data_IF_665469116744
#
_entry.id   IF_665469116744
#
_cell.length_a   1.000
_cell.length_b   1.000
_cell.length_c   1.000
_cell.angle_alpha   90.00
_cell.angle_beta   90.00
_cell.angle_gamma   90.00
#
_symmetry.space_group_name_H-M   'P 1'
#
loop_
_entity.id
_entity.type
_entity.pdbx_description
1 polymer ?
#
# COMPACT_ATOMS: atom_id res chain seq x y z
N UNK A 1 -5.61 14.72 -11.43
CA UNK A 1 -6.28 14.40 -10.57
C UNK A 1 -6.77 15.15 -9.40
N UNK A 2 -7.80 15.25 -9.54
CA UNK A 2 -8.48 16.32 -8.39
C UNK A 2 -8.34 15.51 -6.96
N UNK A 3 -8.57 16.67 -5.74
CA UNK A 3 -8.07 16.04 -4.20
C UNK A 3 -8.93 14.88 -4.32
N UNK A 4 -10.06 14.86 -4.57
CA UNK A 4 -10.94 13.28 -4.62
C UNK A 4 -10.45 12.66 -5.10
N UNK A 5 -10.63 12.64 -6.04
CA UNK A 5 -9.92 10.96 -7.25
C UNK A 5 -8.46 10.60 -6.47
N UNK A 6 -7.94 12.34 -6.04
CA UNK A 6 -6.31 11.45 -5.34
C UNK A 6 -6.79 10.41 -3.85
N UNK A 7 -7.28 11.01 -3.10
CA UNK A 7 -8.06 10.34 -1.84
C UNK A 7 -8.55 8.88 -2.54
N UNK A 8 -9.61 8.58 -3.27
CA UNK A 8 -10.35 7.53 -3.95
C UNK A 8 -8.97 6.76 -4.41
N UNK A 9 -8.06 7.01 -5.00
CA UNK A 9 -7.39 6.55 -5.79
C UNK A 9 -6.13 5.98 -4.47
N UNK A 10 -6.20 6.76 -3.75
CA UNK A 10 -5.11 5.94 -2.19
C UNK A 10 -5.98 5.07 -1.05
N UNK A 11 -7.28 5.12 -1.10
CA UNK A 11 -8.09 4.14 -0.52
C UNK A 11 -7.79 2.85 -1.15
N UNK A 12 -8.80 2.34 -2.36
CA UNK A 12 -7.98 1.84 -3.57
C UNK A 12 -6.72 0.89 -3.22
N UNK A 13 -5.17 1.93 -3.19
CA UNK A 13 -4.00 1.36 -2.83
C UNK A 13 -3.95 0.75 -1.46
N UNK A 14 -4.68 1.10 -0.65
CA UNK A 14 -4.60 1.13 0.97
C UNK A 14 -5.73 -0.15 1.24
N UNK A 15 -6.40 -0.90 0.44
CA UNK A 15 -6.69 -2.04 0.39
C UNK A 15 -6.06 -3.01 -0.48
N UNK A 16 -5.75 -2.68 -1.73
CA UNK A 16 -5.45 -3.49 -2.59
C UNK A 16 -3.93 -4.44 -2.20
N UNK A 17 -2.84 -3.49 -1.89
CA UNK A 17 -1.91 -3.83 -1.40
C UNK A 17 -1.76 -4.48 -0.23
N UNK A 18 -2.20 -4.13 1.02
CA UNK A 18 -2.29 -5.34 2.00
C UNK A 18 -3.33 -6.79 1.53
N UNK A 19 -4.32 -6.57 0.82
CA UNK A 19 -4.81 -8.30 0.22
C UNK A 19 -4.00 -8.58 -0.83
N UNK A 20 -3.36 -8.45 -1.15
CA UNK A 20 -1.68 -8.89 -1.77
C UNK A 20 -0.78 -9.28 -0.91
N UNK A 21 -0.33 -8.45 -0.23
CA UNK A 21 0.70 -9.29 0.61
C UNK A 21 -0.04 -10.27 1.70
N UNK A 22 -1.28 -10.03 2.67
CA UNK A 22 -1.66 -11.11 2.85
C UNK A 22 -2.17 -12.39 2.41
N UNK A 23 -2.31 -12.29 1.33
CA UNK A 23 -2.53 -13.51 0.37
C UNK A 23 -1.58 -14.35 0.13
N UNK A 24 -0.52 -13.20 -0.45
CA UNK A 24 0.92 -14.50 -0.36
C UNK A 24 1.76 -14.90 0.42
N UNK A 25 1.81 -13.89 1.57
CA UNK A 25 2.31 -13.90 2.45
C UNK A 25 2.85 -15.66 3.43
N UNK A 26 1.29 -15.97 3.01
CA UNK A 26 1.47 -17.40 3.95
C UNK A 26 2.19 -18.52 2.66
N UNK A 27 2.49 -18.32 1.96
CA UNK A 27 3.29 -18.86 0.12
C UNK A 27 4.32 -18.80 0.58
N UNK A 28 4.48 -17.52 1.01
CA UNK A 28 6.12 -17.09 1.54
C UNK A 28 6.63 -17.89 2.38
N UNK A 29 6.34 -18.01 3.62
CA UNK A 29 5.85 -18.60 5.02
C UNK A 29 6.24 -20.24 5.03
N UNK A 30 5.92 -20.52 3.44
CA UNK A 30 5.72 -22.22 3.43
C UNK A 30 4.32 -22.58 4.19
N UNK A 31 3.52 -21.88 4.25
CA UNK A 31 2.30 -22.44 4.77
C UNK A 31 1.28 -22.62 3.77
N UNK A 32 0.67 -24.09 4.20
CA UNK A 32 -0.29 -24.92 2.86
C UNK A 32 -1.57 -24.16 2.71
N UNK A 33 -2.35 -23.45 3.48
CA UNK A 33 -3.41 -22.82 3.43
C UNK A 33 -3.98 -21.25 4.56
N UNK A 34 -4.54 -20.44 3.55
CA UNK A 34 -4.39 -19.37 4.38
C UNK A 34 -5.31 -19.59 5.63
N UNK A 35 -5.30 -19.30 6.80
CA UNK A 35 -5.59 -19.22 8.17
C UNK A 35 -7.11 -17.94 7.86
N UNK A 36 -8.19 -18.72 7.81
CA UNK A 36 -9.22 -17.81 7.71
C UNK A 36 -9.72 -17.55 8.94
N UNK A 37 -9.20 -18.79 10.21
CA UNK A 37 -10.36 -18.88 11.25
C UNK A 37 -10.00 -18.04 12.51
N UNK A 38 -8.70 -17.89 12.61
CA UNK A 38 -7.80 -17.36 13.65
C UNK A 38 -7.83 -16.09 13.30
N UNK A 39 -8.39 -15.45 14.64
CA UNK A 39 -7.95 -14.04 14.72
C UNK A 39 -6.70 -13.02 14.60
N UNK A 40 -5.72 -13.65 14.58
CA UNK A 40 -4.05 -13.52 13.78
C UNK A 40 -4.19 -14.10 12.50
N UNK A 41 -5.18 -14.99 11.69
CA UNK A 41 -4.79 -15.27 10.69
C UNK A 41 -5.01 -14.41 9.59
N UNK A 42 -5.65 -14.91 8.15
CA UNK A 42 -5.86 -13.63 7.37
C UNK A 42 -6.52 -12.29 7.40
N UNK A 43 -7.81 -12.33 8.19
CA UNK A 43 -8.47 -11.09 8.45
C UNK A 43 -8.38 -10.39 9.40
N UNK A 44 -7.24 -10.47 10.62
CA UNK A 44 -6.60 -9.70 11.45
C UNK A 44 -5.68 -8.98 11.02
N UNK A 45 -5.20 -9.84 10.17
CA UNK A 45 -3.36 -9.67 9.09
C UNK A 45 -4.02 -8.26 8.15
N UNK A 46 -4.67 -8.87 7.69
CA UNK A 46 -5.67 -7.90 6.68
C UNK A 46 -6.02 -6.43 7.43
N UNK A 47 -7.23 -6.38 8.37
CA UNK A 47 -7.32 -5.65 8.90
C UNK A 47 -6.46 -4.72 9.44
N UNK A 48 -5.35 -5.21 10.56
CA UNK A 48 -4.36 -4.63 10.71
C UNK A 48 -3.40 -4.07 9.66
N UNK A 49 -2.93 -4.85 8.29
CA UNK A 49 -2.50 -3.86 7.38
C UNK A 49 -2.48 -2.55 7.12
N UNK A 50 -4.43 -2.90 6.63
CA UNK A 50 -5.38 -1.68 6.26
C UNK A 50 -5.12 -0.74 7.14
N UNK A 51 -5.20 -0.58 8.61
CA UNK A 51 -5.01 0.69 9.28
C UNK A 51 -3.79 0.70 9.44
N UNK A 52 -3.01 0.38 9.06
CA UNK A 52 -1.37 0.82 9.16
C UNK A 52 -1.35 1.83 7.82
N UNK A 53 -1.74 0.92 6.77
CA UNK A 53 -1.04 1.64 5.50
C UNK A 53 -2.42 2.96 5.52
N UNK A 54 -3.55 2.94 5.85
CA UNK A 54 -4.22 4.03 5.91
C UNK A 54 -3.53 5.35 6.72
N UNK A 55 -3.44 4.63 8.24
CA UNK A 55 -2.67 6.16 9.12
C UNK A 55 -1.24 6.46 8.58
N UNK A 56 -0.26 5.63 7.92
CA UNK A 56 0.48 5.96 7.63
C UNK A 56 0.58 6.84 6.31
N UNK A 57 0.00 6.26 5.15
CA UNK A 57 -0.41 7.15 4.30
C UNK A 57 -1.23 8.46 4.05
N UNK A 58 -1.57 8.03 5.30
CA UNK A 58 -3.01 10.08 5.90
C UNK A 58 -1.77 10.67 6.10
N UNK A 59 -0.66 10.50 6.36
CA UNK A 59 0.48 11.83 6.93
C UNK A 59 1.04 12.61 6.10
N UNK A 60 0.89 13.87 6.15
CA UNK A 60 2.03 15.29 5.20
C UNK A 60 3.26 14.42 5.10
N UNK A 61 3.58 13.88 6.47
CA UNK A 61 5.32 13.26 6.60
C UNK A 61 5.63 12.73 5.14
N UNK A 62 4.77 11.17 5.36
CA UNK A 62 4.35 9.95 4.41
C UNK A 62 4.81 10.67 2.46
N UNK A 63 4.03 11.70 2.01
CA UNK A 63 4.34 12.02 0.43
C UNK A 63 5.69 13.19 0.88
N UNK A 64 5.89 13.85 1.15
CA UNK A 64 7.00 14.60 1.69
C UNK A 64 8.66 13.72 2.00
N UNK A 65 8.51 12.51 2.56
CA UNK A 65 9.74 11.51 2.48
C UNK A 65 10.04 11.08 1.50
N UNK A 66 8.70 10.29 1.27
CA UNK A 66 8.78 9.35 -0.30
C UNK A 66 8.90 11.31 -1.75
N UNK A 67 8.61 11.96 -1.80
CA UNK A 67 9.15 13.11 -2.58
C UNK A 67 10.07 13.19 -2.62
N UNK A 68 11.19 13.94 -1.16
CA UNK A 68 12.48 14.09 -0.79
C UNK A 68 13.30 12.78 -1.21
N UNK A 69 13.26 11.76 -1.03
CA UNK A 69 13.87 10.50 -2.18
C UNK A 69 14.04 10.52 -3.36
N UNK A 70 12.67 10.69 -4.17
CA UNK A 70 12.64 11.07 -5.63
C UNK A 70 13.57 11.77 -6.38
N UNK A 71 13.23 13.22 -5.36
CA UNK A 71 14.39 14.22 -5.79
C UNK A 71 15.82 13.55 -5.64
N UNK A 72 15.94 13.60 -4.44
CA UNK A 72 17.47 13.22 -4.04
C UNK A 72 17.96 11.88 -5.19
N UNK A 73 17.32 11.47 -6.09
CA UNK A 73 17.94 10.60 -7.08
C UNK A 73 17.94 11.56 -8.53
N UNK A 74 17.55 12.63 -8.37
CA UNK A 74 17.38 13.35 -9.41
C UNK A 74 16.11 13.28 -10.34
N UNK A 75 15.55 12.42 -10.46
CA UNK A 75 14.45 12.32 -11.18
C UNK A 75 13.19 13.68 -10.80
N UNK A 76 13.27 13.52 -12.51
CA UNK A 76 12.30 14.63 -13.21
C UNK A 76 11.24 14.50 -12.63
N UNK A 77 10.61 15.46 -11.62
CA UNK A 77 9.19 15.46 -11.56
C UNK A 77 8.31 15.27 -12.48
N UNK A 78 6.79 14.74 -12.02
CA UNK A 78 5.99 14.67 -12.92
C UNK A 78 6.22 13.47 -13.89
N UNK A 79 7.65 13.07 -14.56
CA UNK A 79 7.73 11.74 -15.18
C UNK A 79 7.57 10.53 -14.66
N UNK A 80 7.61 9.75 -15.78
CA UNK A 80 7.09 8.50 -15.34
C UNK A 80 7.70 7.45 -14.91
N UNK A 81 9.33 8.10 -14.79
CA UNK A 81 10.39 7.50 -13.86
C UNK A 81 10.21 7.69 -12.26
N UNK A 82 9.97 9.53 -12.39
CA UNK A 82 9.09 10.10 -10.93
C UNK A 82 8.50 9.39 -10.69
N UNK A 83 7.58 8.55 -10.53
CA UNK A 83 5.99 8.05 -10.58
C UNK A 83 6.84 6.90 -10.07
N UNK A 84 7.09 5.77 -11.01
CA UNK A 84 7.54 4.77 -10.77
C UNK A 84 8.87 4.48 -9.73
N UNK A 85 9.36 5.31 -9.17
CA UNK A 85 10.33 6.07 -7.76
C UNK A 85 9.74 5.88 -7.47
N UNK A 86 8.51 6.59 -7.39
CA UNK A 86 7.64 7.29 -6.03
C UNK A 86 6.67 6.28 -5.38
N UNK A 87 5.97 5.34 -6.20
CA UNK A 87 5.62 3.79 -6.13
C UNK A 87 6.76 2.56 -5.12
N UNK A 88 7.60 2.94 -5.43
CA UNK A 88 8.71 2.12 -5.36
C UNK A 88 9.11 2.04 -3.61
N UNK A 89 9.27 3.60 -3.62
CA UNK A 89 9.87 4.10 -2.34
C UNK A 89 8.38 4.16 -1.47
N UNK A 90 7.42 4.33 -1.40
CA UNK A 90 6.05 4.62 -1.20
C UNK A 90 6.03 2.97 -0.32
N UNK A 91 6.06 2.12 -1.42
CA UNK A 91 5.56 0.25 -1.26
C UNK A 91 6.43 0.15 -0.44
N UNK A 92 7.92 0.52 -0.60
CA UNK A 92 8.99 -0.35 0.37
C UNK A 92 8.68 0.15 1.96
N UNK A 93 8.18 1.67 2.16
CA UNK A 93 8.55 2.05 3.36
C UNK A 93 7.17 1.55 4.08
N UNK A 94 5.98 1.36 3.47
CA UNK A 94 4.88 0.44 4.18
C UNK A 94 5.26 -0.97 4.05
N UNK A 95 5.75 -1.17 3.29
CA UNK A 95 5.92 -2.78 3.82
C UNK A 95 7.24 -2.68 5.08
N UNK A 96 7.88 -2.48 4.99
CA UNK A 96 8.86 -2.22 6.13
C UNK A 96 7.84 -1.60 7.42
N UNK A 97 6.80 -0.87 7.60
CA UNK A 97 6.45 -0.90 9.04
C UNK A 97 5.24 -1.48 8.87
N UNK A 98 4.42 -2.14 7.83
CA UNK A 98 3.28 -3.18 7.95
C UNK A 98 4.18 -4.73 8.39
N UNK A 99 5.17 -4.97 7.78
CA UNK A 99 5.72 -6.53 7.98
C UNK A 99 6.17 -6.42 9.25
N UNK A 100 6.36 -5.58 9.59
CA UNK A 100 7.48 -5.39 11.05
C UNK A 100 6.18 -5.72 12.17
N UNK A 101 4.94 -4.73 12.01
CA UNK A 101 3.60 -4.92 12.76
C UNK A 101 3.07 -6.54 12.42
N UNK A 102 3.14 -6.78 11.32
CA UNK A 102 2.23 -8.09 10.78
C UNK A 102 3.05 -9.25 11.67
N UNK A 103 4.18 -9.45 12.05
CA UNK A 103 5.20 -10.47 12.20
C UNK A 103 5.08 -10.36 13.75
N UNK A 104 4.70 -9.15 14.93
CA UNK A 104 4.39 -8.64 15.84
C UNK A 104 3.05 -9.34 16.19
N UNK A 105 2.05 -8.96 15.47
CA UNK A 105 0.99 -9.24 15.93
C UNK A 105 0.74 -11.01 15.60
N UNK A 106 1.11 -11.30 14.57
CA UNK A 106 1.10 -13.59 14.77
C UNK A 106 2.18 -13.73 15.68
N UNK A 107 3.09 -13.68 16.01
CA UNK A 107 3.80 -14.14 16.74
C UNK A 107 4.69 -13.55 18.16
N UNK A 108 4.01 -12.29 18.30
CA UNK A 108 4.66 -11.43 18.98
C UNK A 108 6.43 -10.96 18.86
N UNK A 109 7.23 -10.31 19.71
CA UNK A 109 8.55 -9.84 19.54
C UNK A 109 9.43 -11.21 20.32
N UNK A 110 8.89 -11.98 21.21
CA UNK A 110 9.77 -12.90 21.40
C UNK A 110 10.83 -14.07 20.46
N UNK A 111 11.17 -14.93 21.25
CA UNK A 111 11.55 -16.07 19.95
C UNK A 111 10.37 -16.94 19.94
N UNK A 112 10.83 -17.70 18.70
CA UNK A 112 10.01 -18.54 18.26
C UNK A 112 10.67 -19.62 17.87
N UNK A 113 10.89 -20.97 18.08
CA UNK A 113 11.61 -22.02 18.16
C UNK A 113 13.18 -21.51 18.28
N UNK A 114 14.45 -20.98 17.69
CA UNK A 114 15.52 -20.51 17.58
C UNK A 114 15.75 -19.12 16.58
N UNK A 115 14.50 -19.06 15.74
CA UNK A 115 14.78 -17.73 15.28
C UNK A 115 14.19 -16.52 16.33
N UNK A 116 15.07 -15.65 16.06
CA UNK A 116 14.39 -14.04 16.71
C UNK A 116 13.18 -13.19 15.35
N UNK A 117 12.75 -11.98 16.15
CA UNK A 117 11.72 -11.48 15.51
C UNK A 117 12.35 -10.70 14.43
N UNK A 118 13.67 -10.32 14.48
CA UNK A 118 14.05 -9.85 12.82
C UNK A 118 14.82 -10.49 12.48
N UNK A 119 15.20 -11.76 12.47
CA UNK A 119 15.25 -13.11 11.71
C UNK A 119 14.33 -13.58 10.89
N UNK A 120 13.16 -13.76 11.71
CA UNK A 120 11.46 -13.58 10.86
C UNK A 120 11.03 -12.67 9.91
N UNK A 121 11.47 -11.00 10.44
CA UNK A 121 11.27 -10.15 9.23
C UNK A 121 11.63 -10.32 8.44
N UNK A 122 12.91 -10.38 8.52
CA UNK A 122 14.24 -10.65 6.78
C UNK A 122 13.53 -11.72 6.06
N UNK A 123 13.34 -12.67 6.36
CA UNK A 123 13.03 -13.92 5.98
C UNK A 123 11.38 -13.24 4.88
N UNK A 124 10.45 -12.41 5.56
CA UNK A 124 9.52 -11.94 5.33
C UNK A 124 10.37 -10.87 3.75
N UNK A 125 10.89 -9.94 4.35
CA UNK A 125 11.09 -9.05 3.64
C UNK A 125 12.21 -9.41 2.40
N UNK A 126 12.51 -10.57 2.28
CA UNK A 126 13.87 -11.21 1.52
C UNK A 126 12.38 -12.23 0.01
N UNK A 127 11.45 -12.24 0.51
CA UNK A 127 10.25 -13.22 -0.45
C UNK A 127 9.44 -11.72 -0.41
N UNK A 128 8.78 -10.73 0.28
CA UNK A 128 7.35 -10.48 -0.10
C UNK A 128 7.62 -9.06 -0.70
N UNK A 129 9.02 -8.55 -0.43
CA UNK A 129 9.15 -7.32 -1.02
C UNK A 129 9.03 -7.15 -2.44
N UNK A 130 9.43 -8.05 -3.15
CA UNK A 130 8.98 -7.78 -4.76
C UNK A 130 7.88 -7.97 -5.05
N UNK A 131 7.06 -8.76 -4.31
CA UNK A 131 5.39 -8.66 -4.61
C UNK A 131 4.72 -7.36 -4.59
N UNK A 132 5.49 -6.81 -3.12
CA UNK A 132 4.84 -5.52 -2.70
C UNK A 132 5.00 -4.57 -3.69
N UNK A 133 6.31 -3.69 -4.15
CA UNK A 133 6.97 -3.46 -4.99
C UNK A 133 6.04 -3.64 -6.50
N UNK A 134 6.11 -4.84 -7.16
CA UNK A 134 5.34 -4.79 -8.49
C UNK A 134 3.71 -5.06 -8.14
N UNK A 135 2.89 -5.50 -7.18
CA UNK A 135 1.77 -4.76 -6.82
C UNK A 135 1.44 -3.39 -7.05
N UNK A 136 2.07 -2.61 -5.90
CA UNK A 136 2.01 -1.81 -6.36
C UNK A 136 2.35 -0.89 -7.94
N UNK A 137 3.25 -1.49 -8.77
CA UNK A 137 3.52 -0.59 -9.93
C UNK A 137 2.12 -1.17 -10.71
N UNK A 138 1.45 -2.53 -10.65
CA UNK A 138 0.45 -2.50 -10.99
C UNK A 138 -0.82 -2.05 -10.60
N UNK A 139 -1.34 -2.06 -9.62
CA UNK A 139 -2.32 -1.69 -8.88
C UNK A 139 -2.67 0.15 -8.89
N UNK A 140 -1.50 0.70 -8.97
CA UNK A 140 -1.32 1.97 -8.67
C UNK A 140 -2.28 3.08 -9.98
N UNK A 141 -2.01 2.49 -11.54
CA UNK A 141 -2.33 2.95 -12.31
C UNK A 141 -4.05 2.38 -12.49
N UNK A 142 -4.50 0.96 -12.14
CA UNK A 142 -5.90 0.73 -11.78
C UNK A 142 -6.57 1.51 -10.76
N UNK A 143 -6.28 1.56 -9.78
CA UNK A 143 -6.71 2.64 -9.05
C UNK A 143 -6.64 3.90 -9.22
N UNK A 144 -5.78 4.58 -9.75
CA UNK A 144 -5.97 6.58 -10.66
C UNK A 144 -7.05 5.82 -11.75
N UNK A 145 -7.17 4.92 -12.32
CA UNK A 145 -8.38 4.66 -13.27
C UNK A 145 -9.75 4.42 -12.95
N UNK A 146 -9.67 3.94 -11.65
CA UNK A 146 -11.34 3.32 -11.17
C UNK A 146 -11.38 4.71 -10.30
N UNK A 147 -10.50 5.39 -10.05
CA UNK A 147 -10.78 6.65 -9.06
C UNK A 147 -11.38 7.62 -9.93
N UNK A 148 -10.66 7.83 -11.02
CA UNK A 148 -11.14 8.38 -12.33
C UNK A 148 -12.54 8.76 -12.55
N UNK A 149 -13.01 7.14 -12.51
CA UNK A 149 -14.49 6.52 -12.99
C UNK A 149 -15.31 7.09 -12.16
N UNK A 150 -15.34 6.60 -11.19
CA UNK A 150 -15.78 6.79 -9.43
C UNK A 150 -16.44 8.31 -9.31
N UNK A 151 -15.20 9.37 -9.58
CA UNK A 151 -15.60 10.88 -8.70
C UNK A 151 -15.21 11.57 -10.23
N UNK A 152 -15.01 11.46 -11.82
CA UNK A 152 -14.60 12.02 -12.61
C UNK A 152 -15.80 12.58 -13.69
N UNK A 153 -16.75 11.35 -13.42
CA UNK A 153 -18.13 11.81 -13.70
C UNK A 153 -19.66 12.64 -13.48
N UNK A 154 -19.00 13.01 -12.43
CA UNK A 154 -19.69 13.80 -11.52
C UNK A 154 -19.25 15.68 -11.24
N UNK A 155 -18.83 15.99 -12.82
CA UNK A 155 -18.18 17.27 -13.08
C UNK A 155 -19.74 18.25 -13.45
N UNK A 156 -19.62 19.10 -13.42
CA UNK A 156 -20.87 19.56 -13.75
C UNK A 156 -21.39 19.81 -14.74
N UNK A 157 -23.08 19.79 -15.21
CA UNK A 157 -23.79 20.30 -16.17
C UNK A 157 -24.70 21.05 -15.40
N UNK A 158 -24.28 22.42 -14.72
CA UNK A 158 -25.11 22.91 -13.84
C UNK A 158 -24.71 24.63 -14.41
N UNK A 159 -23.48 25.08 -14.92
CA UNK A 159 -23.47 26.30 -15.40
C UNK A 159 -23.59 26.54 -16.94
N UNK A 160 -24.10 25.79 -17.23
CA UNK A 160 -24.77 26.11 -18.41
C UNK A 160 -26.52 26.86 -18.59
N UNK A 161 -27.23 26.18 -17.44
CA UNK A 161 -28.43 26.51 -17.58
C UNK A 161 -28.70 28.27 -16.84
N UNK A 162 -27.60 28.95 -16.64
CA UNK A 162 -28.34 30.28 -16.06
C UNK A 162 -27.58 31.73 -17.08
N UNK A 163 -26.80 31.04 -18.14
CA UNK A 163 -26.91 32.01 -19.48
C UNK A 163 -27.60 32.38 -20.36
N UNK A 164 -28.81 31.91 -20.33
CA UNK A 164 -30.05 31.64 -21.08
C UNK A 164 -31.40 32.52 -20.51
N UNK A 165 -31.14 33.70 -19.67
CA UNK A 165 -31.67 34.32 -19.78
C UNK A 165 -32.16 35.71 -19.23
#
# INVERSE_FOLDING_TARGET
>A
MNTRETRVAGIINALMNPLLMCSFLPIIEGKAALDMSSPTGFWGQLALAVVIAEAVSSLPQFGRVVGDWVDFFGFKPGGPASKIAGTVFAATLLFLIIGLAEIAFQTGFGLVGETTYFSRWAKLATGGWAFVVVGGLLFDPIAAKVAHVLVGEKAPQTEEMLEVE
#
